data_IF_264159461153
#
_entry.id   IF_264159461153
#
_cell.length_a   1.000
_cell.length_b   1.000
_cell.length_c   1.000
_cell.angle_alpha   90.00
_cell.angle_beta   90.00
_cell.angle_gamma   90.00
#
_symmetry.space_group_name_H-M   'P 1'
#
loop_
_entity.id
_entity.type
_entity.pdbx_description
1 polymer ?
#
# COMPACT_ATOMS: atom_id res chain seq x y z
N UNK A 1 9.61 -19.38 -2.24
CA UNK A 1 10.09 -18.53 -3.16
C UNK A 1 8.47 -17.29 -2.89
N UNK A 2 9.08 -16.04 -2.09
CA UNK A 2 7.65 -15.12 -2.53
C UNK A 2 7.35 -14.36 -3.32
N UNK A 3 6.34 -14.19 -4.64
CA UNK A 3 6.11 -13.77 -5.53
C UNK A 3 4.87 -12.80 -5.63
N UNK A 4 5.43 -11.55 -6.05
CA UNK A 4 3.82 -10.56 -5.89
C UNK A 4 3.68 -10.68 -7.65
N UNK A 5 1.92 -10.83 -7.16
CA UNK A 5 1.31 -11.00 -8.44
C UNK A 5 -0.10 -10.39 -8.28
N UNK A 6 -0.91 -10.36 -9.57
CA UNK A 6 -2.21 -9.77 -9.54
C UNK A 6 -3.19 -10.82 -8.19
N UNK A 7 -4.06 -10.27 -7.98
CA UNK A 7 -5.44 -11.26 -7.36
C UNK A 7 -5.86 -12.24 -8.10
N UNK A 8 -5.66 -12.79 -7.34
CA UNK A 8 -6.45 -14.45 -7.44
C UNK A 8 -7.37 -15.24 -6.61
N UNK A 9 -8.47 -15.00 -6.56
CA UNK A 9 -9.53 -15.20 -6.04
C UNK A 9 -9.78 -17.06 -5.25
N UNK A 10 -9.30 -17.98 -6.33
CA UNK A 10 -9.16 -19.13 -5.74
C UNK A 10 -7.98 -19.38 -4.96
N UNK A 11 -6.97 -18.93 -5.20
CA UNK A 11 -5.99 -18.84 -4.52
C UNK A 11 -6.27 -18.26 -2.42
N UNK A 12 -6.81 -17.05 -2.59
CA UNK A 12 -7.14 -16.48 -1.39
C UNK A 12 -7.93 -17.45 -0.42
N UNK A 13 -8.85 -17.80 -1.03
CA UNK A 13 -10.21 -18.69 -0.71
C UNK A 13 -9.41 -19.87 -0.55
N UNK A 14 -8.49 -20.79 -0.59
CA UNK A 14 -7.57 -21.64 0.13
C UNK A 14 -6.46 -21.38 0.96
N UNK A 15 -6.31 -20.20 1.19
CA UNK A 15 -4.87 -19.88 1.59
C UNK A 15 -5.35 -19.71 2.96
N UNK A 16 -4.99 -20.07 4.71
CA UNK A 16 -5.51 -19.69 5.88
C UNK A 16 -4.85 -18.67 6.56
N UNK A 17 -5.73 -17.71 5.71
CA UNK A 17 -4.59 -16.32 5.74
C UNK A 17 -5.26 -15.94 7.23
N UNK A 18 -4.34 -15.10 8.14
CA UNK A 18 -4.43 -14.33 9.75
C UNK A 18 -3.24 -13.54 9.55
N UNK A 19 -3.22 -12.26 9.70
CA UNK A 19 -2.40 -11.57 10.10
C UNK A 19 -2.25 -10.83 11.25
N UNK A 20 -3.48 -10.79 12.29
CA UNK A 20 -3.74 -10.44 13.30
C UNK A 20 -4.34 -9.40 13.94
N UNK A 21 -4.82 -9.04 12.39
CA UNK A 21 -6.12 -8.03 12.48
C UNK A 21 -7.21 -8.67 11.77
N UNK A 22 -8.36 -8.90 12.30
CA UNK A 22 -9.24 -9.79 11.78
C UNK A 22 -10.07 -9.14 10.50
N UNK A 23 -9.97 -7.55 10.91
CA UNK A 23 -10.69 -6.71 9.33
C UNK A 23 -9.98 -6.77 8.24
N UNK A 24 -8.71 -6.99 8.64
CA UNK A 24 -7.98 -6.94 7.14
C UNK A 24 -7.91 -8.34 6.56
N UNK A 25 -8.10 -9.59 7.90
CA UNK A 25 -8.43 -11.19 7.03
C UNK A 25 -9.83 -11.06 6.70
N UNK A 26 -10.53 -10.76 7.06
CA UNK A 26 -12.10 -10.83 6.48
C UNK A 26 -12.27 -9.72 5.42
N UNK A 27 -11.66 -8.71 5.18
CA UNK A 27 -11.80 -8.02 3.86
C UNK A 27 -11.42 -8.86 2.96
N UNK A 28 -10.17 -8.84 2.92
CA UNK A 28 -9.28 -10.02 2.38
C UNK A 28 -10.20 -10.97 1.23
N UNK A 29 -10.93 -11.94 2.39
CA UNK A 29 -11.58 -13.47 1.95
C UNK A 29 -12.75 -12.82 1.11
N UNK A 30 -13.37 -11.62 1.85
CA UNK A 30 -15.11 -11.27 1.81
C UNK A 30 -15.10 -9.89 0.75
N UNK A 31 -14.19 -9.26 0.67
CA UNK A 31 -14.33 -8.09 -0.04
C UNK A 31 -13.37 -8.26 -0.99
N UNK A 32 -12.54 -8.33 -0.97
CA UNK A 32 -11.24 -7.90 -1.90
C UNK A 32 -12.07 -7.81 -3.76
N UNK A 33 -11.91 -9.13 -3.47
CA UNK A 33 -12.90 -9.82 -5.02
C UNK A 33 -13.66 -9.19 -5.92
N UNK A 34 -14.30 -8.15 -4.38
CA UNK A 34 -15.77 -7.70 -5.49
C UNK A 34 -14.79 -6.11 -5.51
N UNK A 35 -14.24 -5.88 -4.82
CA UNK A 35 -14.03 -4.51 -4.95
C UNK A 35 -12.64 -4.46 -5.71
N UNK A 36 -12.24 -4.84 -6.49
CA UNK A 36 -10.87 -5.66 -7.66
C UNK A 36 -11.94 -5.84 -8.46
N UNK A 37 -13.08 -6.35 -8.93
CA UNK A 37 -13.59 -6.59 -10.03
C UNK A 37 -14.26 -5.07 -10.51
N UNK A 38 -14.89 -4.27 -9.25
CA UNK A 38 -15.19 -3.11 -9.79
C UNK A 38 -14.48 -1.59 -9.72
N UNK A 39 -13.41 -2.08 -9.95
CA UNK A 39 -12.20 -1.07 -10.10
C UNK A 39 -12.11 -0.09 -9.28
N UNK A 40 -12.72 -0.18 -7.56
CA UNK A 40 -12.82 0.76 -6.58
C UNK A 40 -11.10 0.78 -5.82
N UNK A 41 -10.79 -0.38 -5.72
CA UNK A 41 -9.23 -0.68 -5.69
C UNK A 41 -8.50 -1.90 -6.83
N UNK A 42 -7.15 -1.57 -6.38
CA UNK A 42 -6.56 -2.90 -6.94
C UNK A 42 -5.33 -3.63 -6.16
N UNK A 43 -5.61 -4.84 -5.84
CA UNK A 43 -5.00 -5.85 -5.20
C UNK A 43 -3.91 -6.35 -5.66
N UNK A 44 -2.75 -6.40 -4.83
CA UNK A 44 -1.68 -7.38 -5.20
C UNK A 44 -1.27 -8.47 -4.18
N UNK A 45 -0.82 -9.64 -4.51
CA UNK A 45 -0.61 -10.51 -3.59
C UNK A 45 0.95 -11.03 -3.67
N UNK A 46 1.52 -10.96 -1.96
CA UNK A 46 2.88 -11.89 -1.90
C UNK A 46 2.32 -12.95 -1.97
N UNK A 47 2.55 -13.96 -2.88
CA UNK A 47 2.67 -15.77 -2.86
C UNK A 47 3.77 -15.92 -2.33
N UNK A 48 3.22 -17.28 -1.44
CA UNK A 48 4.34 -18.17 -1.03
C UNK A 48 4.28 -19.74 -2.13
N UNK A 49 5.04 -19.34 -3.25
CA UNK A 49 4.85 -20.49 -4.68
C UNK A 49 5.11 -21.60 -4.22
N UNK A 50 6.44 -21.96 -3.19
CA UNK A 50 6.45 -23.57 -2.94
C UNK A 50 5.14 -24.07 -1.87
N UNK A 51 4.84 -23.03 -0.56
CA UNK A 51 3.28 -23.61 -0.23
C UNK A 51 2.36 -23.43 -0.51
N UNK A 52 1.99 -22.91 -1.84
CA UNK A 52 1.01 -22.07 -3.09
C UNK A 52 -0.03 -21.86 -1.84
N UNK A 53 0.48 -20.59 -1.18
CA UNK A 53 -0.40 -20.11 0.16
C UNK A 53 -0.45 -18.12 -0.19
N UNK A 54 -0.99 -17.52 0.09
CA UNK A 54 -0.63 -15.78 0.25
C UNK A 54 -0.17 -15.55 1.79
N UNK A 55 1.26 -15.06 1.27
CA UNK A 55 2.44 -14.77 2.34
C UNK A 55 1.62 -13.36 3.26
N UNK A 56 0.66 -12.27 2.35
CA UNK A 56 0.73 -11.27 2.58
C UNK A 56 -0.10 -10.45 1.65
N UNK A 57 -0.31 -9.17 1.51
CA UNK A 57 -1.06 -8.08 0.14
C UNK A 57 -0.75 -6.58 0.45
N UNK A 58 -0.96 -6.50 -0.68
CA UNK A 58 -1.86 -4.62 -0.07
C UNK A 58 -2.76 -4.61 -1.38
N UNK A 59 -3.94 -3.31 -0.83
CA UNK A 59 -4.49 -2.77 -1.84
C UNK A 59 -4.43 -1.25 -2.07
N UNK A 60 -4.67 -0.85 -3.50
CA UNK A 60 -4.16 0.45 -3.51
C UNK A 60 -5.43 1.23 -4.30
N UNK A 61 -5.42 2.17 -4.59
CA UNK A 61 -6.73 3.34 -5.05
C UNK A 61 -6.58 4.91 -5.17
N UNK A 62 -7.03 5.46 -6.62
CA UNK A 62 -6.95 6.73 -6.39
C UNK A 62 -7.94 7.17 -5.23
N UNK A 63 -7.57 8.44 -4.69
CA UNK A 63 -8.65 9.39 -3.83
C UNK A 63 -8.05 10.82 -3.78
N UNK A 64 -8.94 11.14 -2.75
CA UNK A 64 -8.51 12.99 -2.82
C UNK A 64 -7.94 12.84 -1.09
N UNK A 65 -7.31 14.09 -0.96
CA UNK A 65 -6.92 14.25 0.70
C UNK A 65 -6.91 15.71 1.10
N UNK A 66 -6.94 15.95 2.16
CA UNK A 66 -6.86 17.56 2.44
C UNK A 66 -5.35 18.01 2.41
N UNK A 67 -5.16 19.26 2.14
CA UNK A 67 -4.21 19.82 1.94
C UNK A 67 -3.24 20.15 3.67
N UNK A 68 -1.35 19.76 3.73
CA UNK A 68 -1.00 20.10 4.76
C UNK A 68 -0.04 20.87 4.21
N UNK A 69 0.42 21.54 4.79
CA UNK A 69 1.62 22.21 4.45
C UNK A 69 2.72 21.46 4.10
N UNK A 70 3.40 20.30 4.73
CA UNK A 70 4.63 19.72 4.05
C UNK A 70 4.49 19.34 2.98
N UNK A 71 3.55 19.21 1.80
CA UNK A 71 3.55 18.83 0.83
C UNK A 71 2.81 19.65 -0.25
N UNK A 72 1.68 20.50 0.27
CA UNK A 72 0.43 20.89 -0.69
C UNK A 72 0.67 22.25 -0.87
N UNK A 73 1.07 23.12 -2.24
CA UNK A 73 1.23 24.38 -2.07
C UNK A 73 -0.55 24.64 -3.40
N UNK A 74 -0.25 26.32 -3.05
CA UNK A 74 -1.76 27.07 -3.83
C UNK A 74 -2.54 26.77 -2.97
N UNK A 75 -3.74 26.74 -3.67
CA UNK A 75 -5.26 27.41 -3.06
C UNK A 75 -5.70 26.28 -2.46
N UNK A 76 -5.84 26.90 -0.65
CA UNK A 76 -6.43 25.54 0.01
C UNK A 76 -7.85 25.31 -0.23
N UNK A 77 -8.57 25.96 -1.12
CA UNK A 77 -10.17 25.36 -1.40
C UNK A 77 -9.97 24.00 -2.45
N UNK A 78 -9.08 23.43 -3.09
CA UNK A 78 -9.24 22.01 -3.19
C UNK A 78 -8.44 20.58 -2.79
N UNK A 79 -8.93 20.22 -2.57
CA UNK A 79 -8.17 18.65 -2.14
C UNK A 79 -7.75 18.64 -3.25
N UNK A 80 -6.05 17.51 -2.98
CA UNK A 80 -5.51 16.77 -3.06
C UNK A 80 -5.19 15.86 -3.57
N UNK A 81 -5.57 15.69 -5.05
CA UNK A 81 -5.29 14.63 -5.80
C UNK A 81 -4.04 13.32 -5.40
N UNK A 82 -4.48 11.98 -4.93
CA UNK A 82 -3.65 11.50 -4.57
C UNK A 82 -3.48 10.04 -4.53
N UNK A 83 -2.64 9.11 -4.10
CA UNK A 83 -3.10 7.74 -4.31
C UNK A 83 -3.27 6.76 -3.07
N UNK A 84 -4.03 6.50 -2.36
CA UNK A 84 -4.02 5.88 -0.98
C UNK A 84 -3.58 4.07 -1.33
N UNK A 85 -2.61 4.24 -0.49
CA UNK A 85 -2.60 2.33 0.19
C UNK A 85 -3.17 2.22 0.94
N UNK A 86 -4.08 1.57 0.58
CA UNK A 86 -5.38 1.56 1.38
C UNK A 86 -5.41 0.34 2.57
N UNK A 87 -4.46 -0.97 2.48
CA UNK A 87 -4.28 -2.29 3.45
C UNK A 87 -2.89 -2.60 2.85
N UNK A 88 -2.17 -3.10 3.87
CA UNK A 88 -1.35 -3.50 3.67
C UNK A 88 -0.77 -4.84 4.93
N UNK A 89 -0.93 -6.27 4.44
CA UNK A 89 -0.91 -6.87 5.68
C UNK A 89 0.05 -7.97 5.43
N UNK A 90 0.18 -8.66 6.06
CA UNK A 90 1.38 -10.10 6.13
C UNK A 90 0.77 -10.79 7.01
N UNK A 91 0.94 -12.27 6.21
CA UNK A 91 0.16 -13.25 7.32
C UNK A 91 1.39 -13.47 8.68
N UNK A 92 0.51 -13.92 9.70
CA UNK A 92 1.31 -14.34 10.88
C UNK A 92 2.86 -15.06 11.09
N UNK A 93 2.77 -16.26 9.87
CA UNK A 93 3.68 -17.06 9.48
C UNK A 93 4.42 -16.11 8.77
N UNK A 94 4.66 -15.31 8.16
CA UNK A 94 5.06 -14.46 7.26
C UNK A 94 5.95 -13.29 7.39
N UNK A 95 5.58 -12.72 8.97
CA UNK A 95 5.87 -11.93 9.27
C UNK A 95 7.32 -12.12 10.12
N UNK A 96 7.97 -10.44 10.06
CA UNK A 96 9.89 -10.64 10.08
C UNK A 96 10.38 -11.14 9.28
N UNK A 97 9.98 -11.93 8.22
CA UNK A 97 11.20 -12.09 7.08
C UNK A 97 10.22 -11.37 6.04
N UNK A 98 10.55 -9.75 6.04
CA UNK A 98 10.77 -8.81 4.79
C UNK A 98 9.86 -9.04 4.03
N UNK A 99 8.30 -9.72 4.00
CA UNK A 99 7.51 -9.38 2.93
C UNK A 99 6.80 -8.27 2.77
N UNK A 100 6.48 -7.78 4.11
CA UNK A 100 5.58 -6.29 4.28
C UNK A 100 6.47 -5.39 3.58
N UNK A 101 8.11 -5.25 4.23
CA UNK A 101 8.73 -3.99 2.76
C UNK A 101 8.96 -4.46 1.13
N UNK A 102 8.71 -5.85 1.16
CA UNK A 102 8.71 -6.04 -0.40
C UNK A 102 7.20 -5.79 -0.98
N UNK A 103 6.04 -6.02 0.04
CA UNK A 103 4.96 -5.31 -0.32
C UNK A 103 5.15 -3.80 -0.96
N UNK A 104 5.65 -3.53 0.31
CA UNK A 104 5.73 -1.59 0.18
C UNK A 104 6.39 -0.98 -1.14
N UNK A 105 7.51 -1.82 -0.90
CA UNK A 105 8.36 -1.65 -2.54
C UNK A 105 7.61 -1.86 -3.86
N UNK A 106 6.97 -2.82 -4.01
CA UNK A 106 6.23 -2.98 -5.29
C UNK A 106 5.18 -2.57 -5.53
N UNK A 107 4.86 -1.42 -4.46
CA UNK A 107 3.52 -0.81 -4.59
C UNK A 107 3.84 0.52 -4.58
N UNK A 108 5.32 0.83 -4.03
CA UNK A 108 5.36 2.21 -4.46
C UNK A 108 6.52 2.53 -5.73
N UNK A 109 6.63 1.29 -6.37
CA UNK A 109 7.02 0.83 -7.73
C UNK A 109 6.33 0.95 -8.84
N UNK A 110 4.64 0.34 -8.37
CA UNK A 110 3.89 0.59 -9.27
C UNK A 110 3.68 1.63 -9.19
N UNK A 111 2.90 2.67 -7.92
CA UNK A 111 2.33 4.23 -8.24
C UNK A 111 3.23 4.96 -8.94
N UNK A 112 4.51 4.70 -8.79
CA UNK A 112 5.80 5.76 -8.99
C UNK A 112 5.72 5.70 -11.05
N UNK A 113 5.34 4.50 -11.35
CA UNK A 113 4.84 4.01 -12.94
C UNK A 113 3.42 4.56 -13.35
N UNK A 114 2.97 4.55 -12.36
CA UNK A 114 1.61 5.45 -12.79
C UNK A 114 1.79 7.01 -12.95
N UNK A 115 2.94 7.66 -12.40
CA UNK A 115 2.87 8.82 -11.93
C UNK A 115 3.25 9.47 -13.19
N UNK A 116 3.68 8.90 -14.40
CA UNK A 116 4.24 9.79 -15.62
C UNK A 116 3.01 9.82 -16.42
N UNK A 117 1.31 8.92 -16.29
CA UNK A 117 0.89 8.92 -16.60
C UNK A 117 -0.61 9.45 -16.10
N UNK A 118 -0.75 9.95 -15.08
CA UNK A 118 -1.87 10.03 -14.22
C UNK A 118 -1.09 11.31 -13.20
N UNK A 119 -1.73 12.47 -13.00
CA UNK A 119 -1.24 13.60 -12.11
C UNK A 119 -1.59 13.00 -10.86
N UNK A 120 -0.99 13.18 -9.60
CA UNK A 120 -0.82 13.13 -8.43
C UNK A 120 -0.11 13.57 -7.67
N UNK A 121 -0.37 14.49 -6.48
CA UNK A 121 0.56 15.24 -5.52
C UNK A 121 1.67 14.20 -4.74
N UNK A 122 0.58 13.23 -3.93
CA UNK A 122 1.13 12.56 -2.75
C UNK A 122 0.64 11.14 -2.56
N UNK A 123 0.62 10.33 -2.15
CA UNK A 123 0.65 8.69 -1.75
C UNK A 123 0.29 8.85 -0.13
N UNK A 124 -0.39 8.51 0.07
CA UNK A 124 -1.13 8.27 1.75
C UNK A 124 -1.58 7.39 1.72
N UNK A 125 -0.83 6.99 3.08
CA UNK A 125 -1.22 5.76 4.16
C UNK A 125 -2.00 5.89 5.59
N UNK A 126 -2.88 5.51 5.72
CA UNK A 126 -3.50 5.18 6.93
C UNK A 126 -3.12 4.09 7.83
N UNK A 127 -2.14 4.32 9.06
CA UNK A 127 -1.97 3.11 9.74
C UNK A 127 -2.80 2.97 10.56
N UNK A 128 -3.00 1.45 11.04
CA UNK A 128 -3.95 0.75 12.12
C UNK A 128 -3.67 1.59 13.29
N UNK A 129 -2.64 1.70 13.67
CA UNK A 129 -2.05 1.90 15.16
C UNK A 129 -0.55 2.42 14.94
N UNK A 130 0.09 2.70 16.15
CA UNK A 130 1.27 3.46 16.14
C UNK A 130 2.82 2.34 15.57
N UNK A 131 2.53 0.76 15.67
CA UNK A 131 3.57 -0.27 15.33
C UNK A 131 3.73 0.18 14.07
N UNK A 132 2.51 0.02 12.96
CA UNK A 132 2.65 -0.07 11.64
C UNK A 132 2.54 1.43 11.65
N UNK A 133 2.57 2.31 12.02
CA UNK A 133 2.77 3.62 11.33
C UNK A 133 4.64 3.71 11.86
N UNK A 134 5.39 3.47 12.72
CA UNK A 134 6.85 3.14 12.30
C UNK A 134 7.01 2.18 11.74
N UNK A 135 6.46 1.32 10.99
CA UNK A 135 6.85 0.33 9.85
C UNK A 135 7.13 1.50 8.73
N UNK A 136 6.11 1.96 8.15
CA UNK A 136 6.27 3.33 7.09
C UNK A 136 7.18 4.20 7.39
N UNK A 137 7.35 5.15 8.63
CA UNK A 137 7.98 6.13 8.91
C UNK A 137 9.48 5.44 8.55
N UNK A 138 9.90 4.17 8.87
CA UNK A 138 11.15 3.70 8.64
C UNK A 138 11.65 3.63 6.86
N UNK A 139 10.62 3.57 5.98
CA UNK A 139 10.83 4.19 4.93
C UNK A 139 10.81 5.49 3.78
N UNK A 140 10.99 6.49 5.10
CA UNK A 140 10.85 7.69 4.58
C UNK A 140 9.31 8.62 4.34
N UNK A 141 8.46 7.39 4.44
CA UNK A 141 7.27 8.11 4.58
C UNK A 141 6.79 8.84 6.06
N UNK A 142 6.11 10.23 5.41
CA UNK A 142 6.23 11.13 6.68
C UNK A 142 4.33 10.87 7.49
N UNK A 143 4.42 11.66 8.59
CA UNK A 143 3.14 11.71 9.24
C UNK A 143 2.29 12.95 8.83
N UNK A 144 1.20 13.24 8.67
CA UNK A 144 0.28 14.80 8.48
C UNK A 144 0.74 15.30 9.99
N UNK A 145 0.46 16.59 10.02
CA UNK A 145 0.58 17.27 11.25
C UNK A 145 -0.59 17.12 12.25
N UNK A 146 -1.58 16.82 11.84
CA UNK A 146 -3.24 16.98 13.07
C UNK A 146 -3.18 15.74 12.58
N UNK A 147 -3.03 14.27 11.99
CA UNK A 147 -3.55 13.05 11.74
C UNK A 147 -2.19 12.10 12.02
N UNK A 148 -1.53 11.54 13.55
CA UNK A 148 -0.09 11.00 13.58
C UNK A 148 -0.50 9.43 12.55
N UNK A 149 -1.81 8.86 12.63
CA UNK A 149 -1.77 7.62 12.08
C UNK A 149 -1.74 7.96 10.60
N UNK A 150 -2.16 8.92 9.73
CA UNK A 150 -2.27 9.43 8.38
C UNK A 150 -0.74 9.86 8.05
N UNK A 151 0.26 9.22 7.39
CA UNK A 151 1.01 9.54 6.36
C UNK A 151 1.25 9.45 4.73
N UNK A 152 2.11 10.26 4.79
CA UNK A 152 2.52 10.63 3.18
C UNK A 152 3.52 10.57 2.28
N UNK A 153 3.50 10.17 1.21
CA UNK A 153 5.14 10.55 0.58
C UNK A 153 4.96 11.11 -1.01
N UNK A 154 5.18 12.21 -0.68
CA UNK A 154 5.25 13.11 -1.85
C UNK A 154 5.79 12.40 -3.05
N UNK A 155 4.43 13.05 -4.45
CA UNK A 155 5.11 12.03 -5.89
C UNK A 155 6.90 12.56 -6.31
N UNK A 156 7.38 13.96 -5.61
CA UNK A 156 8.68 14.02 -5.60
C UNK A 156 9.63 13.44 -5.86
N UNK A 157 9.51 13.19 -4.00
CA UNK A 157 10.18 11.98 -3.35
C UNK A 157 9.84 10.43 -3.54
N UNK A 158 8.84 9.93 -4.11
CA UNK A 158 8.11 8.57 -5.28
C UNK A 158 9.75 8.40 -6.17
N UNK A 159 9.20 9.86 -6.81
CA UNK A 159 10.21 9.50 -8.06
C UNK A 159 12.11 9.17 -8.14
N UNK A 160 12.25 10.26 -6.77
CA UNK A 160 13.99 10.31 -6.41
C UNK A 160 13.98 9.13 -6.07
N UNK A 161 12.94 8.18 -5.13
CA UNK A 161 13.70 7.04 -4.70
C UNK A 161 13.48 5.95 -5.58
N UNK A 162 12.10 5.75 -6.71
CA UNK A 162 12.18 4.88 -7.70
C UNK A 162 13.21 5.00 -8.90
N UNK A 163 14.08 6.17 -8.38
CA UNK A 163 15.24 6.59 -9.88
C UNK A 163 16.27 5.87 -9.58
N UNK A 164 16.88 5.55 -8.19
CA UNK A 164 17.77 5.22 -7.29
C UNK A 164 17.90 4.24 -7.11
N UNK A 165 16.97 3.39 -7.29
CA UNK A 165 16.84 1.53 -7.29
C UNK A 165 17.12 0.68 -8.88
N UNK A 166 17.17 1.69 -9.94
CA UNK A 166 17.66 1.58 -11.37
C UNK A 166 19.12 1.76 -11.96
N UNK A 167 19.65 2.02 -10.55
CA UNK A 167 21.45 2.43 -10.42
C UNK A 167 22.04 1.42 -10.10
N UNK A 168 21.73 -0.36 -9.87
CA UNK A 168 22.33 -1.41 -9.12
C UNK A 168 22.47 -2.32 -9.92
#
# INVERSE_FOLDING_TARGET
MIVIRDFDRALVRRSPFACGEPGLDVWLREQASQQDRRHNVRTMLAVDEDAGRVAGYYSSRACETSRDAAFARGDRRYAVPAVLIARLAVDAEYQGRGVGKALLADALRRIAATSRALGFEVVVVHALHEAAARFYLGYGIQRFRDQPLSLFLTTGDLRATAGSADVC
#
